data_IF_046801993942
#
_entry.id   IF_046801993942
#
_cell.length_a   1.000
_cell.length_b   1.000
_cell.length_c   1.000
_cell.angle_alpha   90.00
_cell.angle_beta   90.00
_cell.angle_gamma   90.00
#
_symmetry.space_group_name_H-M   'P 1'
#
loop_
_entity.id
_entity.type
_entity.pdbx_description
1 polymer ?
#
# COMPACT_ATOMS: atom_id res chain seq x y z
N UNK A 1 7.34 10.52 -2.10
CA UNK A 1 6.60 10.99 -2.51
C UNK A 1 5.94 10.18 -4.08
N UNK A 2 6.69 9.38 -4.62
CA UNK A 2 6.55 8.34 -5.41
C UNK A 2 5.29 7.68 -5.46
N UNK A 3 4.49 7.16 -3.93
CA UNK A 3 3.64 6.69 -3.49
C UNK A 3 2.07 7.10 -3.42
N UNK A 4 2.36 8.48 -2.89
CA UNK A 4 1.50 9.59 -2.10
C UNK A 4 0.10 9.71 -3.46
N UNK A 5 -1.09 9.48 -2.86
CA UNK A 5 -2.28 9.95 -3.51
C UNK A 5 -3.19 10.45 -2.41
N UNK A 6 -4.21 11.39 -3.18
CA UNK A 6 -5.18 12.39 -2.69
C UNK A 6 -6.21 11.80 -2.88
N UNK A 7 -6.65 11.48 -1.51
CA UNK A 7 -8.09 10.69 -1.08
C UNK A 7 -9.12 11.88 -0.68
N UNK A 8 -9.97 11.78 -1.18
CA UNK A 8 -11.16 12.95 -0.57
C UNK A 8 -11.76 12.15 0.48
N UNK A 9 -11.95 12.96 1.75
CA UNK A 9 -12.31 12.42 2.90
C UNK A 9 -14.38 12.85 2.95
N UNK A 10 -14.73 12.91 1.89
CA UNK A 10 -16.35 13.01 1.42
C UNK A 10 -16.19 13.02 -0.24
N UNK A 11 -17.93 12.68 -0.67
CA UNK A 11 -17.87 12.08 -2.04
C UNK A 11 -17.78 13.25 -3.05
N UNK A 12 -17.07 12.83 -4.12
CA UNK A 12 -16.49 14.43 -4.96
C UNK A 12 -17.51 15.24 -5.20
N UNK A 13 -19.08 14.75 -5.25
CA UNK A 13 -19.97 15.68 -5.85
C UNK A 13 -20.17 16.70 -4.71
N UNK A 14 -20.15 16.43 -3.50
CA UNK A 14 -20.59 16.86 -2.01
C UNK A 14 -19.35 17.84 -2.53
N UNK A 15 -18.05 17.49 -2.14
CA UNK A 15 -16.75 18.47 -2.18
C UNK A 15 -17.33 19.97 -3.35
N UNK A 16 -17.44 19.04 -4.50
CA UNK A 16 -17.65 20.18 -5.84
C UNK A 16 -19.18 21.13 -5.52
N UNK A 17 -19.64 20.66 -4.95
CA UNK A 17 -20.97 21.73 -4.22
C UNK A 17 -20.90 22.71 -3.28
N UNK A 18 -19.75 22.04 -2.05
CA UNK A 18 -19.39 23.01 -1.10
C UNK A 18 -18.05 24.13 -1.63
N UNK A 19 -17.79 23.95 -2.63
CA UNK A 19 -16.47 24.74 -2.96
C UNK A 19 -17.07 25.88 -3.93
N UNK A 20 -16.27 27.14 -2.97
CA UNK A 20 -17.02 28.22 -3.15
C UNK A 20 -17.09 28.91 -4.18
N UNK A 21 -18.50 29.22 -5.36
CA UNK A 21 -18.00 29.70 -6.91
C UNK A 21 -16.51 30.11 -7.34
N UNK A 22 -16.28 31.04 -6.31
CA UNK A 22 -14.54 31.83 -6.22
C UNK A 22 -14.06 30.77 -6.56
N UNK A 23 -13.25 29.76 -5.93
CA UNK A 23 -12.45 28.84 -5.95
C UNK A 23 -12.17 28.76 -6.79
N UNK A 24 -10.44 28.44 -6.33
CA UNK A 24 -9.44 28.66 -8.34
C UNK A 24 -9.72 27.51 -8.93
N UNK A 25 -9.65 27.64 -10.43
CA UNK A 25 -9.89 26.15 -11.09
C UNK A 25 -9.48 25.33 -10.65
N UNK A 26 -8.30 25.31 -10.72
CA UNK A 26 -6.90 23.71 -10.00
C UNK A 26 -7.51 23.30 -9.24
N UNK A 27 -8.22 23.88 -8.02
CA UNK A 27 -8.55 23.91 -6.54
C UNK A 27 -9.69 22.59 -7.18
N UNK A 28 -10.96 23.02 -8.31
CA UNK A 28 -11.60 22.21 -8.55
C UNK A 28 -11.21 21.09 -9.25
N UNK A 29 -10.35 21.11 -10.26
CA UNK A 29 -9.84 20.59 -11.51
C UNK A 29 -9.03 19.67 -10.30
N UNK A 30 -8.40 19.75 -9.68
CA UNK A 30 -7.51 18.89 -9.05
C UNK A 30 -8.25 17.71 -7.84
N UNK A 31 -9.87 18.37 -6.99
CA UNK A 31 -10.82 17.66 -6.63
C UNK A 31 -11.55 16.57 -7.49
N UNK A 32 -11.67 16.71 -8.74
CA UNK A 32 -12.44 16.20 -9.66
C UNK A 32 -11.80 15.28 -10.23
N UNK A 33 -10.03 15.05 -10.22
CA UNK A 33 -8.95 14.20 -10.64
C UNK A 33 -8.80 13.26 -9.71
N UNK A 34 -9.07 13.98 -8.41
CA UNK A 34 -8.29 13.15 -6.88
C UNK A 34 -9.11 11.50 -7.22
N UNK A 35 -8.38 10.33 -7.24
CA UNK A 35 -8.92 8.96 -6.43
C UNK A 35 -7.69 8.45 -5.69
N UNK A 36 -7.85 7.38 -4.92
CA UNK A 36 -7.04 6.98 -4.40
C UNK A 36 -5.87 5.71 -4.95
N UNK A 37 -5.96 5.55 -5.86
CA UNK A 37 -5.23 4.56 -7.16
C UNK A 37 -4.73 5.79 -7.65
N UNK A 38 -4.88 6.61 -8.28
CA UNK A 38 -4.04 7.32 -8.62
C UNK A 38 -3.06 8.15 -7.56
N UNK A 39 -1.62 8.22 -7.99
CA UNK A 39 0.07 8.61 -7.48
C UNK A 39 -0.56 10.16 -7.80
N UNK A 40 0.08 11.19 -6.54
CA UNK A 40 0.62 12.79 -7.44
C UNK A 40 1.26 12.64 -8.45
N UNK A 41 2.03 11.98 -8.70
CA UNK A 41 2.98 12.24 -9.97
C UNK A 41 2.26 11.75 -11.30
N UNK A 42 1.19 10.76 -11.13
CA UNK A 42 0.10 10.09 -11.88
C UNK A 42 -0.71 11.52 -12.28
N UNK A 43 -1.42 12.15 -11.11
CA UNK A 43 -2.14 13.47 -11.11
C UNK A 43 -1.61 14.55 -11.75
N UNK A 44 -0.09 14.72 -11.72
CA UNK A 44 0.73 15.79 -12.18
C UNK A 44 0.93 15.47 -14.01
N UNK A 45 1.11 14.59 -14.39
CA UNK A 45 1.04 14.37 -15.59
C UNK A 45 -0.39 14.41 -16.21
N UNK A 46 -1.43 13.99 -15.99
CA UNK A 46 -2.61 13.98 -16.40
C UNK A 46 -3.35 15.43 -16.40
N UNK A 47 -2.90 16.60 -15.17
CA UNK A 47 -3.72 17.99 -15.59
C UNK A 47 -2.31 18.47 -16.04
N UNK A 48 -1.02 18.36 -16.06
CA UNK A 48 0.10 19.52 -16.52
C UNK A 48 0.25 20.21 -15.74
N UNK A 49 -0.28 19.83 -14.24
CA UNK A 49 0.30 20.85 -12.96
C UNK A 49 1.94 20.60 -12.44
N UNK A 50 2.62 21.39 -12.39
CA UNK A 50 3.98 21.33 -11.33
C UNK A 50 3.79 20.53 -10.01
N UNK A 51 4.31 19.72 -9.39
CA UNK A 51 4.14 18.84 -7.97
C UNK A 51 4.03 20.03 -7.02
N UNK A 52 4.83 20.85 -7.29
CA UNK A 52 4.19 21.66 -6.22
C UNK A 52 2.94 22.49 -5.92
N UNK A 53 2.58 22.49 -7.16
CA UNK A 53 1.36 23.07 -7.08
C UNK A 53 0.22 21.94 -6.56
N UNK A 54 0.45 21.02 -7.17
CA UNK A 54 -0.49 19.99 -6.44
C UNK A 54 -0.51 19.62 -5.09
N UNK A 55 0.67 19.35 -4.22
CA UNK A 55 1.06 19.62 -3.27
C UNK A 55 0.73 20.73 -2.01
N UNK A 56 0.53 21.50 -2.69
CA UNK A 56 0.28 23.10 -2.42
C UNK A 56 -1.66 23.07 -2.30
N UNK A 57 -2.17 22.72 -3.11
CA UNK A 57 -3.81 22.47 -3.07
C UNK A 57 -3.90 21.27 -2.36
N UNK A 58 -3.16 20.03 -2.52
CA UNK A 58 -3.55 19.02 -1.40
C UNK A 58 -3.54 19.41 0.12
N UNK A 59 -2.67 20.37 0.48
CA UNK A 59 -2.03 21.13 1.80
C UNK A 59 -3.41 21.33 2.28
N UNK A 60 -4.53 21.85 1.07
CA UNK A 60 -5.24 23.52 1.45
C UNK A 60 -6.80 22.53 1.77
N UNK A 61 -6.88 21.19 0.95
CA UNK A 61 -8.16 20.32 1.14
C UNK A 61 -7.82 19.70 2.18
N UNK A 62 -6.83 18.85 2.80
CA UNK A 62 -6.16 18.49 4.03
C UNK A 62 -6.34 19.04 4.98
N UNK A 63 -5.81 20.35 4.90
CA UNK A 63 -6.54 21.42 6.44
C UNK A 63 -7.85 22.02 6.06
N UNK A 64 -8.62 21.65 5.20
CA UNK A 64 -10.49 21.89 5.67
C UNK A 64 -10.68 20.64 5.46
N UNK A 65 -9.95 19.35 6.10
CA UNK A 65 -10.39 18.15 6.47
C UNK A 65 -11.67 17.49 5.14
N UNK A 66 -11.41 18.11 3.80
CA UNK A 66 -12.02 17.54 2.88
C UNK A 66 -11.41 16.72 1.77
N UNK A 67 -9.97 16.20 2.19
CA UNK A 67 -8.88 15.24 1.84
C UNK A 67 -7.74 15.12 3.00
N UNK A 68 -7.26 13.02 2.20
CA UNK A 68 -6.53 12.69 3.17
C UNK A 68 -5.40 12.43 2.25
N UNK A 69 -3.93 12.43 2.86
CA UNK A 69 -3.21 12.04 1.81
C UNK A 69 -2.67 10.60 2.04
N UNK A 70 -2.80 9.38 1.31
CA UNK A 70 -3.04 7.78 1.43
C UNK A 70 -1.62 7.64 0.58
N UNK A 71 -1.45 6.34 1.13
CA UNK A 71 -0.22 5.36 -0.31
C UNK A 71 -1.22 5.08 -0.70
N UNK A 72 -1.03 5.13 -2.18
CA UNK A 72 -1.87 4.82 -3.49
C UNK A 72 -2.22 3.04 -2.99
N UNK A 73 -3.45 3.06 -3.46
CA UNK A 73 -4.21 2.11 -3.98
C UNK A 73 -4.01 1.42 -5.21
N UNK A 74 -2.78 0.56 -4.71
CA UNK A 74 -2.21 -0.72 -6.12
C UNK A 74 -2.67 -2.02 -5.81
N UNK A 75 -2.92 -2.88 -6.76
CA UNK A 75 -3.60 -4.02 -7.12
C UNK A 75 -2.50 -4.76 -5.94
N UNK A 76 -1.71 -4.90 -5.75
CA UNK A 76 -1.18 -5.67 -4.55
C UNK A 76 -1.31 -4.95 -3.26
N UNK A 77 -1.73 -3.90 -2.97
CA UNK A 77 -2.34 -3.22 -1.75
C UNK A 77 -3.06 -4.11 -0.71
N UNK A 78 -2.75 -4.60 0.50
CA UNK A 78 -3.89 -4.99 1.12
C UNK A 78 -4.28 -4.08 1.99
N UNK A 79 -5.83 -4.46 1.95
CA UNK A 79 -6.84 -3.48 2.66
C UNK A 79 -7.46 -4.26 3.34
N UNK A 80 -8.35 -3.62 5.19
CA UNK A 80 -8.82 -3.86 5.70
C UNK A 80 -10.14 -3.28 5.95
N UNK A 81 -11.22 -3.70 6.53
CA UNK A 81 -12.09 -3.02 7.19
C UNK A 81 -11.36 -1.58 8.70
N UNK A 82 -11.60 -0.67 8.92
CA UNK A 82 -11.17 0.40 9.93
C UNK A 82 -11.23 -0.32 11.16
N UNK A 83 -10.91 0.11 12.43
CA UNK A 83 -11.02 -0.61 13.58
C UNK A 83 -12.32 -0.14 14.06
N UNK A 84 -13.29 -1.03 14.58
CA UNK A 84 -14.54 -0.20 15.54
C UNK A 84 -15.76 0.20 14.61
N UNK A 85 -15.79 -0.17 13.47
CA UNK A 85 -16.59 0.43 12.56
C UNK A 85 -18.00 -0.33 12.82
N UNK A 86 -19.23 0.10 12.42
CA UNK A 86 -20.47 -0.42 12.55
C UNK A 86 -20.68 -1.50 11.28
N UNK A 87 -20.47 -2.79 11.38
CA UNK A 87 -20.80 -3.64 9.82
C UNK A 87 -22.22 -4.17 9.92
N UNK A 88 -23.13 -3.39 10.62
CA UNK A 88 -24.53 -3.82 10.65
C UNK A 88 -25.15 -3.15 9.24
N UNK A 89 -26.38 -4.25 8.86
CA UNK A 89 -27.26 -3.93 7.76
C UNK A 89 -27.71 -2.29 8.05
N UNK A 90 -27.70 -2.24 9.32
CA UNK A 90 -28.93 -0.59 9.62
C UNK A 90 -27.82 0.18 10.21
N UNK A 91 -26.48 0.06 9.83
CA UNK A 91 -25.87 1.30 10.48
C UNK A 91 -25.93 2.43 9.49
N UNK A 92 -25.55 3.59 10.18
CA UNK A 92 -25.46 4.62 9.63
C UNK A 92 -24.64 4.66 8.50
N UNK A 93 -23.62 3.78 8.02
CA UNK A 93 -22.93 4.00 6.74
C UNK A 93 -23.55 3.14 5.83
N UNK A 94 -24.45 1.77 6.03
CA UNK A 94 -25.26 1.07 4.85
C UNK A 94 -26.25 1.79 4.59
N UNK A 95 -27.06 2.54 5.72
CA UNK A 95 -28.19 3.69 4.73
C UNK A 95 -26.90 5.18 4.07
N UNK A 96 -25.41 5.61 4.18
CA UNK A 96 -25.22 6.43 3.26
C UNK A 96 -24.84 5.61 2.15
N UNK A 97 -24.59 4.56 2.10
CA UNK A 97 -24.07 3.71 0.97
C UNK A 97 -25.30 3.11 -0.17
N UNK A 98 -26.43 3.58 0.47
CA UNK A 98 -27.80 2.91 -0.47
C UNK A 98 -27.86 4.21 -0.60
N UNK A 99 -28.24 5.21 0.05
CA UNK A 99 -28.04 6.87 -0.74
C UNK A 99 -27.41 7.41 -2.03
N UNK A 100 -26.04 6.72 -1.71
CA UNK A 100 -25.07 7.15 -2.53
C UNK A 100 -25.38 5.64 -3.68
N UNK A 101 -25.03 4.90 -3.66
CA UNK A 101 -25.53 3.77 -4.87
C UNK A 101 -26.82 4.01 -5.49
N UNK A 102 -28.09 4.62 -5.02
CA UNK A 102 -29.30 5.32 -5.85
C UNK A 102 -28.54 6.42 -6.67
N UNK A 103 -28.13 7.44 -6.14
CA UNK A 103 -27.26 8.83 -6.82
C UNK A 103 -26.32 8.05 -8.09
N UNK A 104 -25.50 7.37 -7.88
CA UNK A 104 -24.93 7.07 -8.90
C UNK A 104 -25.45 5.98 -10.30
N UNK A 105 -27.09 5.82 -9.86
CA UNK A 105 -27.19 4.63 -10.96
C UNK A 105 -26.88 3.58 -11.21
N UNK A 106 -25.86 2.95 -10.21
CA UNK A 106 -25.31 1.59 -9.76
C UNK A 106 -26.54 0.61 -10.05
N UNK A 107 -26.77 -0.58 -10.69
CA UNK A 107 -27.92 -1.05 -10.97
C UNK A 107 -28.56 -1.97 -9.25
N UNK A 108 -29.26 -1.82 -8.96
CA UNK A 108 -29.87 -1.92 -7.49
C UNK A 108 -29.81 -3.63 -7.11
N UNK A 109 -29.15 -4.31 -7.88
CA UNK A 109 -29.18 -5.49 -7.78
C UNK A 109 -27.80 -6.20 -7.88
N UNK A 110 -26.46 -5.52 -7.37
CA UNK A 110 -25.03 -6.22 -7.91
C UNK A 110 -24.33 -5.71 -6.37
N UNK A 111 -24.57 -4.75 -5.67
CA UNK A 111 -23.84 -5.00 -4.52
C UNK A 111 -24.60 -4.48 -3.14
N UNK A 112 -25.36 -5.73 -2.30
CA UNK A 112 -25.54 -5.11 -0.77
C UNK A 112 -23.94 -4.43 -0.15
N UNK A 113 -24.49 -3.63 0.80
CA UNK A 113 -23.35 -3.22 1.94
C UNK A 113 -22.86 -4.01 2.50
N UNK A 114 -23.39 -5.55 3.31
CA UNK A 114 -22.89 -6.40 3.59
C UNK A 114 -22.20 -7.23 2.59
N UNK A 115 -22.13 -7.37 1.70
CA UNK A 115 -21.17 -7.83 0.61
C UNK A 115 -20.04 -7.17 0.54
N UNK A 116 -20.41 -5.92 -0.01
CA UNK A 116 -19.16 -5.02 0.60
C UNK A 116 -18.01 -5.25 1.41
N UNK A 117 -18.60 -5.29 2.53
CA UNK A 117 -18.23 -5.14 3.99
C UNK A 117 -16.96 -6.63 3.96
N UNK A 118 -17.98 -7.64 4.12
CA UNK A 118 -17.23 -9.03 3.34
C UNK A 118 -16.13 -9.16 2.89
N UNK A 119 -15.85 -8.63 1.83
CA UNK A 119 -14.90 -8.58 0.94
C UNK A 119 -14.09 -7.79 1.50
N UNK A 120 -13.93 -6.62 2.45
CA UNK A 120 -12.95 -5.83 2.75
C UNK A 120 -12.25 -7.22 4.23
N UNK A 121 -13.28 -7.64 4.89
CA UNK A 121 -13.02 -7.94 6.54
C UNK A 121 -11.90 -9.03 6.97
N UNK A 122 -11.52 -9.45 5.71
CA UNK A 122 -10.58 -10.22 5.83
C UNK A 122 -8.49 -9.94 5.62
N UNK A 123 -8.49 -8.75 5.35
CA UNK A 123 -7.25 -7.82 4.76
C UNK A 123 -6.63 -8.80 4.14
N UNK A 124 -7.59 -8.77 2.60
CA UNK A 124 -7.06 -9.01 1.43
C UNK A 124 -6.53 -8.03 0.38
N UNK A 125 -5.46 -8.46 -0.36
CA UNK A 125 -5.03 -8.17 -1.69
C UNK A 125 -6.51 -7.24 -2.26
N UNK A 126 -6.21 -6.00 -3.10
CA UNK A 126 -7.34 -5.12 -3.42
C UNK A 126 -7.28 -6.17 -5.25
N UNK A 127 -7.02 -6.49 -5.52
CA UNK A 127 -7.26 -7.69 -6.92
C UNK A 127 -8.23 -8.55 -6.04
N UNK A 128 -7.88 -9.10 -4.86
CA UNK A 128 -8.85 -10.31 -4.62
C UNK A 128 -9.91 -9.76 -4.35
N UNK A 129 -10.00 -8.45 -3.82
CA UNK A 129 -11.75 -8.04 -3.31
C UNK A 129 -11.96 -7.21 -4.06
N UNK A 130 -11.37 -6.68 -5.42
CA UNK A 130 -11.98 -6.47 -7.02
C UNK A 130 -12.84 -7.87 -7.76
N UNK A 131 -12.16 -8.56 -7.66
CA UNK A 131 -12.96 -9.95 -7.99
C UNK A 131 -13.52 -10.93 -7.42
N UNK A 132 -14.27 -10.60 -5.94
CA UNK A 132 -15.22 -11.32 -5.37
C UNK A 132 -16.54 -10.28 -5.32
N UNK A 133 -16.14 -8.53 -6.06
CA UNK A 133 -17.28 -7.51 -6.16
C UNK A 133 -17.46 -7.80 -7.47
N UNK A 134 -16.60 -8.03 -8.70
CA UNK A 134 -17.18 -7.94 -9.78
C UNK A 134 -16.10 -9.34 -10.80
N UNK A 135 -16.63 -10.33 -10.21
CA UNK A 135 -15.99 -11.90 -10.82
C UNK A 135 -16.79 -11.33 -12.25
N UNK A 136 -15.69 -11.27 -12.95
CA UNK A 136 -15.69 -10.36 -15.00
C UNK A 136 -14.43 -9.99 -15.38
N UNK A 137 -14.17 -8.87 -14.20
CA UNK A 137 -13.23 -8.03 -14.82
C UNK A 137 -12.20 -8.38 -14.74
N UNK A 138 -11.55 -8.22 -16.12
CA UNK A 138 -10.17 -8.64 -16.62
C UNK A 138 -9.48 -7.27 -16.57
N UNK A 139 -8.65 -7.10 -15.84
CA UNK A 139 -8.02 -5.79 -15.69
C UNK A 139 -7.38 -5.29 -16.81
N UNK A 140 -7.10 -6.37 -18.02
CA UNK A 140 -5.83 -5.91 -19.10
C UNK A 140 -6.74 -5.18 -20.41
N UNK A 141 -8.48 -4.84 -20.33
CA UNK A 141 -8.79 -4.07 -21.51
C UNK A 141 -9.28 -3.02 -20.82
N UNK A 142 -8.29 -1.67 -21.12
CA UNK A 142 -8.15 -0.70 -20.85
C UNK A 142 -9.34 0.76 -22.10
N UNK A 143 -10.05 -0.42 -22.41
CA UNK A 143 -10.65 0.50 -24.08
C UNK A 143 -12.52 0.14 -23.98
N UNK A 144 -13.42 0.48 -23.63
CA UNK A 144 -14.54 0.35 -23.45
C UNK A 144 -15.29 -0.18 -22.46
N UNK A 145 -16.01 1.33 -21.79
CA UNK A 145 -16.60 1.05 -20.68
C UNK A 145 -17.50 -0.40 -20.16
N UNK A 146 -17.02 -0.79 -18.94
CA UNK A 146 -16.61 -1.77 -18.28
C UNK A 146 -16.61 -2.31 -16.44
N UNK A 147 -17.25 -2.46 -16.05
CA UNK A 147 -16.89 -2.98 -14.75
C UNK A 147 -15.87 -2.38 -13.63
N UNK A 148 -14.71 -2.11 -14.17
CA UNK A 148 -13.70 -1.56 -13.05
C UNK A 148 -13.95 0.22 -12.61
N UNK A 149 -14.90 1.03 -13.20
CA UNK A 149 -15.39 2.19 -13.08
C UNK A 149 -16.32 1.68 -11.95
N UNK A 150 -17.60 0.74 -11.77
CA UNK A 150 -18.08 0.69 -10.47
C UNK A 150 -16.90 -0.16 -9.05
N UNK A 151 -16.38 -0.35 -8.99
CA UNK A 151 -15.28 -1.03 -8.48
C UNK A 151 -14.64 0.19 -7.73
N UNK A 152 -13.87 1.22 -8.24
CA UNK A 152 -12.76 2.95 -8.25
C UNK A 152 -13.91 3.30 -7.94
N UNK A 153 -15.34 3.32 -7.54
CA UNK A 153 -16.15 4.14 -7.65
C UNK A 153 -16.61 4.04 -5.80
N UNK A 154 -16.79 2.76 -5.92
CA UNK A 154 -17.52 2.21 -4.28
C UNK A 154 -15.83 1.93 -3.29
N UNK A 155 -14.79 2.18 -3.97
CA UNK A 155 -13.52 1.73 -3.43
C UNK A 155 -13.27 3.33 -2.77
N UNK A 156 -13.18 4.63 -3.51
CA UNK A 156 -13.41 5.85 -3.48
C UNK A 156 -14.48 6.49 -2.32
N UNK A 157 -15.97 5.68 -2.23
CA UNK A 157 -16.75 5.77 -1.06
C UNK A 157 -15.91 5.22 0.23
N UNK A 158 -15.49 4.36 0.02
CA UNK A 158 -15.16 3.44 1.18
C UNK A 158 -13.79 4.20 1.93
N UNK A 159 -12.87 4.51 1.42
CA UNK A 159 -12.19 5.28 1.77
C UNK A 159 -12.03 6.70 2.31
N UNK A 160 -13.31 7.63 1.24
CA UNK A 160 -13.69 8.79 2.22
C UNK A 160 -14.57 8.63 3.29
N UNK A 161 -15.68 7.76 3.47
CA UNK A 161 -16.37 7.64 4.85
C UNK A 161 -15.31 6.57 5.38
N UNK A 162 -13.93 6.83 5.69
CA UNK A 162 -12.70 5.96 6.81
C UNK A 162 -13.11 5.17 6.76
N UNK A 163 -13.57 3.91 6.23
CA UNK A 163 -14.37 2.41 6.43
C UNK A 163 -12.76 1.42 5.49
N UNK A 164 -12.38 1.70 4.63
CA UNK A 164 -11.33 0.92 4.24
C UNK A 164 -10.08 1.65 5.26
N UNK A 165 -8.83 0.57 5.33
CA UNK A 165 -7.75 1.08 5.84
C UNK A 165 -6.67 0.41 5.27
N UNK A 166 -5.26 0.86 4.80
CA UNK A 166 -4.59 0.28 3.97
C UNK A 166 -3.54 -0.76 5.58
N UNK A 167 -3.15 -2.19 5.04
CA UNK A 167 -2.74 -2.76 5.62
C UNK A 167 -0.89 -2.86 5.38
N UNK A 168 0.13 -2.33 6.02
CA UNK A 168 1.37 -2.27 5.90
C UNK A 168 1.71 -3.30 6.56
N UNK A 169 3.22 -3.83 5.91
CA UNK A 169 4.11 -5.25 6.76
C UNK A 169 5.11 -4.39 6.88
N UNK A 170 5.82 -4.91 8.10
CA UNK A 170 6.70 -4.28 8.70
C UNK A 170 7.23 -5.34 8.67
N UNK A 171 8.88 -4.94 9.18
CA UNK A 171 9.85 -6.24 9.45
C UNK A 171 10.66 -5.70 10.60
N UNK A 172 10.71 -6.44 11.28
CA UNK A 172 12.03 -6.56 12.76
C UNK A 172 13.00 -7.46 12.24
N UNK A 173 13.95 -6.85 12.08
CA UNK A 173 15.81 -7.76 12.60
C UNK A 173 15.65 -7.84 14.21
N UNK A 174 15.93 -9.41 13.97
CA UNK A 174 15.87 -9.77 15.53
C UNK A 174 16.72 -10.86 15.30
N UNK A 175 18.18 -10.63 15.67
CA UNK A 175 19.43 -11.42 15.62
C UNK A 175 19.43 -12.42 16.89
N UNK A 176 19.19 -12.00 17.74
CA UNK A 176 19.13 -12.85 19.43
C UNK A 176 17.81 -13.91 19.26
N UNK A 177 17.04 -13.85 18.01
CA UNK A 177 16.50 -15.11 17.98
C UNK A 177 16.70 -16.03 16.89
N UNK A 178 17.81 -16.02 16.17
CA UNK A 178 18.49 -16.75 15.28
C UNK A 178 18.74 -18.40 16.11
N UNK A 179 17.80 -19.22 15.20
CA UNK A 179 17.80 -20.56 15.78
C UNK A 179 19.57 -21.06 15.62
N UNK A 180 20.29 -21.54 16.85
CA UNK A 180 21.45 -22.17 16.78
C UNK A 180 21.41 -23.47 15.90
N UNK A 181 20.35 -23.95 15.12
CA UNK A 181 20.95 -25.39 14.23
C UNK A 181 20.37 -24.41 12.77
N UNK A 182 20.29 -23.73 12.09
CA UNK A 182 20.78 -23.12 10.86
C UNK A 182 21.44 -23.55 10.90
N UNK A 183 22.33 -23.93 9.54
CA UNK A 183 23.50 -24.83 9.07
C UNK A 183 24.77 -23.59 8.85
N UNK A 184 25.19 -23.28 10.02
CA UNK A 184 26.29 -22.70 10.08
C UNK A 184 27.65 -23.26 9.54
N UNK A 185 27.42 -22.62 8.12
CA UNK A 185 28.72 -23.39 7.48
C UNK A 185 29.98 -22.84 8.63
N UNK A 186 30.04 -23.45 9.71
CA UNK A 186 31.36 -22.99 10.65
C UNK A 186 32.70 -22.76 10.01
N UNK A 187 33.01 -23.43 9.10
CA UNK A 187 34.33 -23.11 8.27
C UNK A 187 34.40 -21.29 7.99
N UNK A 188 34.82 -20.68 8.63
CA UNK A 188 34.90 -19.00 8.04
C UNK A 188 34.20 -18.91 7.08
N UNK A 189 33.06 -17.67 7.46
CA UNK A 189 31.65 -17.49 6.67
C UNK A 189 33.27 -16.04 5.80
N UNK A 190 33.86 -16.10 4.88
CA UNK A 190 34.32 -15.32 4.32
C UNK A 190 33.71 -13.59 3.58
N UNK A 191 33.05 -13.12 5.11
CA UNK A 191 32.63 -11.80 4.30
C UNK A 191 32.84 -10.64 3.73
N UNK A 192 32.34 -10.92 2.42
CA UNK A 192 32.90 -9.84 1.35
C UNK A 192 33.62 -7.98 2.24
N UNK A 193 35.15 -8.10 1.70
CA UNK A 193 35.33 -6.98 2.36
C UNK A 193 34.69 -5.51 1.74
N UNK A 194 33.87 -5.74 0.35
CA UNK A 194 32.86 -4.48 0.07
C UNK A 194 31.99 -4.31 1.00
N UNK A 195 31.21 -5.76 1.14
CA UNK A 195 29.85 -5.34 2.18
C UNK A 195 30.19 -5.26 3.59
N UNK A 196 31.83 -5.37 3.92
CA UNK A 196 31.99 -5.41 5.65
C UNK A 196 32.19 -3.65 5.78
N UNK A 197 32.90 -3.34 4.41
CA UNK A 197 33.04 -2.09 4.72
C UNK A 197 32.14 -0.72 4.54
N UNK A 198 30.65 -1.20 3.45
CA UNK A 198 29.70 -0.56 3.52
C UNK A 198 28.62 -0.59 4.54
N UNK A 199 28.77 -1.37 5.43
CA UNK A 199 27.87 -1.92 6.40
C UNK A 199 28.45 -1.84 7.62
N UNK A 200 29.72 -2.11 7.94
CA UNK A 200 30.00 -2.30 9.56
C UNK A 200 31.37 -1.50 9.66
N UNK A 201 31.60 -0.90 10.63
CA UNK A 201 31.12 -1.18 11.86
C UNK A 201 28.81 0.16 12.30
N UNK A 202 28.92 1.24 10.88
CA UNK A 202 28.39 1.98 10.80
C UNK A 202 26.61 1.75 11.26
N UNK A 203 26.20 0.83 10.35
CA UNK A 203 24.60 0.24 10.12
C UNK A 203 24.34 -1.12 10.47
N UNK A 204 25.11 -1.79 10.90
CA UNK A 204 25.06 -3.66 11.39
C UNK A 204 26.46 -4.10 12.00
N UNK A 205 26.86 -4.58 13.46
CA UNK A 205 27.72 -4.88 14.34
C UNK A 205 28.07 -6.26 13.11
N UNK A 206 29.47 -6.72 13.46
CA UNK A 206 30.53 -7.67 13.33
C UNK A 206 29.52 -8.50 13.26
N UNK A 207 28.91 -9.39 14.27
CA UNK A 207 28.07 -10.48 14.86
C UNK A 207 27.15 -10.37 14.01
N UNK A 208 25.83 -9.24 13.65
CA UNK A 208 25.39 -9.78 12.37
C UNK A 208 25.58 -9.53 11.15
N UNK A 209 26.36 -9.01 10.87
CA UNK A 209 27.10 -9.13 9.66
C UNK A 209 26.99 -10.59 9.38
N UNK A 210 28.33 -11.47 10.34
CA UNK A 210 28.64 -12.58 10.35
C UNK A 210 27.00 -13.35 9.99
N UNK A 211 26.01 -13.13 10.54
CA UNK A 211 24.61 -14.06 11.30
C UNK A 211 24.24 -13.95 9.52
N UNK A 212 24.04 -12.96 9.23
CA UNK A 212 23.39 -12.66 7.90
C UNK A 212 24.17 -13.20 6.40
N UNK A 213 25.96 -13.08 6.32
CA UNK A 213 26.77 -13.89 5.53
C UNK A 213 26.29 -15.36 5.74
N UNK A 214 26.15 -15.90 6.90
CA UNK A 214 26.19 -17.28 7.11
C UNK A 214 24.08 -17.85 6.38
N UNK A 215 23.60 -16.86 6.69
CA UNK A 215 22.49 -17.15 6.20
C UNK A 215 22.27 -16.87 4.34
N UNK A 216 23.23 -15.91 3.75
CA UNK A 216 23.44 -16.04 2.88
C UNK A 216 24.15 -17.33 1.59
N UNK A 217 23.45 -17.90 0.51
CA UNK A 217 24.40 -19.05 -0.39
C UNK A 217 25.74 -17.93 -0.95
N UNK A 218 25.33 -16.79 -1.12
CA UNK A 218 26.33 -16.06 -2.29
C UNK A 218 26.12 -14.58 -1.88
N UNK A 219 27.61 -13.63 -2.36
CA UNK A 219 27.30 -12.43 -2.22
C UNK A 219 26.05 -11.35 -2.15
N UNK A 220 25.50 -11.87 -2.98
CA UNK A 220 24.28 -11.06 -3.72
C UNK A 220 22.90 -10.68 -2.74
N UNK A 221 22.56 -12.42 -2.21
CA UNK A 221 22.01 -12.58 -1.14
C UNK A 221 22.16 -11.83 -0.05
N UNK A 222 23.67 -12.07 -0.02
CA UNK A 222 24.18 -11.24 1.67
C UNK A 222 24.38 -9.93 1.63
N UNK A 223 24.48 -8.90 0.35
CA UNK A 223 24.17 -7.96 0.26
C UNK A 223 22.86 -7.23 0.19
N UNK A 224 21.70 -8.38 -0.12
CA UNK A 224 20.45 -8.11 -0.67
C UNK A 224 19.98 -7.72 0.98
N UNK A 225 20.24 -8.88 1.99
CA UNK A 225 20.19 -9.16 3.60
C UNK A 225 20.21 -8.31 4.27
N UNK A 226 21.50 -7.06 4.25
CA UNK A 226 22.18 -6.24 4.39
C UNK A 226 21.45 -4.77 4.37
N UNK A 227 21.34 -4.67 3.38
CA UNK A 227 20.64 -3.59 2.81
C UNK A 227 18.96 -3.91 3.04
N UNK A 228 18.48 -4.76 3.01
CA UNK A 228 17.55 -4.62 3.52
C UNK A 228 17.17 -4.64 5.05
N UNK A 229 18.03 -5.30 6.11
CA UNK A 229 17.97 -4.51 7.40
C UNK A 229 17.99 -3.22 7.53
N UNK A 230 18.85 -2.47 6.91
CA UNK A 230 19.21 -0.96 7.12
C UNK A 230 18.21 -0.02 6.53
N UNK A 231 17.70 -0.73 5.26
CA UNK A 231 16.75 0.61 4.51
C UNK A 231 15.32 0.12 4.90
N UNK A 232 14.45 -0.65 5.57
CA UNK A 232 14.00 -1.17 5.93
C UNK A 232 13.36 -1.86 7.05
N UNK A 233 14.22 -2.80 7.73
CA UNK A 233 13.60 -3.12 9.19
C UNK A 233 14.22 -2.19 10.05
N UNK A 234 15.49 -1.54 10.33
CA UNK A 234 16.30 -0.69 11.45
C UNK A 234 15.11 0.84 11.20
N UNK A 235 15.03 1.09 9.87
CA UNK A 235 14.40 2.33 9.43
C UNK A 235 12.91 2.37 9.44
N UNK A 236 12.14 1.00 10.17
CA UNK A 236 10.98 1.11 10.29
C UNK A 236 10.19 1.13 9.27
N UNK A 237 10.47 0.84 8.58
CA UNK A 237 10.01 1.53 7.21
C UNK A 237 8.73 0.47 6.88
N UNK A 238 7.43 1.21 6.01
CA UNK A 238 6.28 0.45 5.56
C UNK A 238 7.05 -0.52 3.81
N UNK A 239 6.58 -1.42 4.34
CA UNK A 239 7.17 -2.72 3.36
C UNK A 239 5.50 -3.03 2.50
N UNK A 240 5.40 -2.59 1.37
CA UNK A 240 4.34 -3.26 0.77
C UNK A 240 4.76 -4.37 -0.41
N UNK A 241 3.93 -4.94 -0.84
CA UNK A 241 4.32 -5.74 -1.75
C UNK A 241 4.56 -4.89 -3.20
N UNK A 242 4.70 -4.05 -3.64
CA UNK A 242 5.07 -3.32 -4.57
C UNK A 242 6.69 -2.87 -3.76
N UNK A 243 6.89 -2.22 -3.31
CA UNK A 243 7.69 -1.62 -2.52
C UNK A 243 9.09 -2.69 -2.54
N UNK A 244 8.38 -4.07 -2.14
CA UNK A 244 9.43 -4.98 -1.82
C UNK A 244 9.66 -5.61 -2.96
N UNK A 245 8.53 -5.53 -4.00
CA UNK A 245 9.05 -6.16 -5.58
C UNK A 245 10.19 -5.45 -5.93
N UNK A 246 9.51 -4.37 -6.21
CA UNK A 246 10.71 -3.06 -6.69
C UNK A 246 12.28 -3.29 -5.80
N UNK A 247 12.26 -3.32 -4.08
CA UNK A 247 13.47 -4.03 -3.88
C UNK A 247 14.36 -5.38 -4.31
N UNK A 248 13.61 -5.86 -4.23
CA UNK A 248 13.72 -7.26 -4.76
C UNK A 248 14.59 -7.34 -6.01
N UNK A 249 13.87 -6.35 -6.88
CA UNK A 249 14.32 -6.57 -8.56
C UNK A 249 15.49 -6.25 -8.85
N UNK A 250 15.95 -5.35 -7.77
CA UNK A 250 17.64 -4.91 -7.68
C UNK A 250 18.44 -6.09 -7.28
N UNK A 251 18.07 -7.06 -7.01
CA UNK A 251 19.23 -8.35 -5.99
C UNK A 251 18.84 -9.49 -6.84
N UNK A 252 17.22 -10.13 -7.24
CA UNK A 252 17.09 -11.63 -8.02
C UNK A 252 16.49 -10.67 -8.77
N UNK A 253 16.67 -11.57 -10.15
CA UNK A 253 16.07 -12.10 -11.11
C UNK A 253 14.20 -12.05 -10.74
N UNK A 254 13.76 -12.98 -10.13
CA UNK A 254 12.24 -13.39 -9.37
C UNK A 254 12.30 -13.21 -8.24
N UNK A 255 11.30 -12.20 -7.75
CA UNK A 255 10.61 -11.80 -6.80
C UNK A 255 10.61 -13.12 -5.47
N UNK A 256 10.34 -14.40 -5.88
CA UNK A 256 10.32 -15.46 -5.57
C UNK A 256 11.14 -15.77 -4.48
N UNK A 257 12.81 -15.60 -5.60
CA UNK A 257 13.73 -16.20 -4.87
C UNK A 257 14.19 -15.02 -3.64
N UNK A 258 14.10 -13.70 -3.60
CA UNK A 258 13.57 -12.92 -2.01
C UNK A 258 12.39 -13.23 -1.30
N UNK A 259 11.69 -13.46 -1.50
CA UNK A 259 10.27 -13.97 -0.53
C UNK A 259 10.59 -15.69 -0.03
N UNK A 260 11.82 -16.43 -0.50
CA UNK A 260 11.88 -17.63 -0.25
C UNK A 260 13.57 -17.91 0.36
N UNK A 261 14.06 -16.30 0.29
CA UNK A 261 15.47 -16.27 1.16
C UNK A 261 14.58 -15.35 3.08
N UNK A 262 13.68 -14.49 2.89
CA UNK A 262 12.68 -14.53 3.99
C UNK A 262 12.01 -15.67 4.88
N UNK A 263 11.29 -16.84 3.86
CA UNK A 263 10.47 -17.87 4.56
C UNK A 263 11.71 -18.21 5.00
N UNK A 264 12.83 -19.01 4.67
CA UNK A 264 14.40 -19.36 5.57
C UNK A 264 14.44 -18.72 6.75
N UNK A 265 14.84 -17.81 6.35
CA UNK A 265 14.90 -16.75 7.34
C UNK A 265 13.96 -15.85 8.68
N UNK A 266 12.68 -16.42 8.74
CA UNK A 266 11.56 -16.12 9.72
C UNK A 266 11.88 -16.15 10.65
N UNK A 267 12.98 -17.00 11.63
CA UNK A 267 13.13 -17.06 12.84
C UNK A 267 14.29 -15.30 13.00
N UNK A 268 14.86 -15.06 12.40
CA UNK A 268 15.98 -14.03 12.64
C UNK A 268 14.93 -12.28 11.79
N UNK A 269 13.61 -12.64 10.99
CA UNK A 269 12.99 -11.42 10.27
C UNK A 269 11.38 -11.69 10.59
N UNK A 270 11.11 -10.78 11.67
CA UNK A 270 9.82 -10.82 12.13
C UNK A 270 8.96 -10.54 11.38
N UNK A 271 7.67 -10.95 9.93
CA UNK A 271 6.94 -9.33 10.00
C UNK A 271 5.73 -9.98 10.35
N UNK A 272 5.19 -8.69 10.89
CA UNK A 272 4.29 -7.72 11.33
C UNK A 272 3.11 -7.24 10.13
N UNK A 273 2.06 -7.21 10.46
CA UNK A 273 1.01 -6.60 9.75
C UNK A 273 -0.05 -5.49 10.28
N UNK A 274 0.21 -4.35 10.17
CA UNK A 274 -0.22 -3.31 10.64
C UNK A 274 -1.20 -2.52 9.79
N UNK A 275 -2.80 -2.02 10.38
CA UNK A 275 -3.65 -1.08 9.92
C UNK A 275 -2.78 0.52 10.11
N UNK A 276 -2.71 1.06 8.81
CA UNK A 276 -2.04 2.40 8.19
C UNK A 276 -3.18 3.52 8.85
#
# INVERSE_FOLDING_TARGET
>A
VVGEALALACPREELQAELPVDSADIVRCVAANASPTTSLGELMVRLALPLSTLQRVSQHLVYWRRARVVDVFNQPTRVALAPGVDTSPDSPAALRFHEWQKRHKLKPHEMTFSKVVSAFSGGHKLRSVQKQLCPGADFGKAFECTPDADFSSVLEWFVAEGLVVQLASYYHFLPCRARSGAPANSSGVNVNTKIRREFCPHYLSEDELQLLAARAKDGHQHLFLCRFVVDFARAHCRTDDSRFAGFAAHFFERQAEAEELFRKNRDIFVQYVCRC
#
